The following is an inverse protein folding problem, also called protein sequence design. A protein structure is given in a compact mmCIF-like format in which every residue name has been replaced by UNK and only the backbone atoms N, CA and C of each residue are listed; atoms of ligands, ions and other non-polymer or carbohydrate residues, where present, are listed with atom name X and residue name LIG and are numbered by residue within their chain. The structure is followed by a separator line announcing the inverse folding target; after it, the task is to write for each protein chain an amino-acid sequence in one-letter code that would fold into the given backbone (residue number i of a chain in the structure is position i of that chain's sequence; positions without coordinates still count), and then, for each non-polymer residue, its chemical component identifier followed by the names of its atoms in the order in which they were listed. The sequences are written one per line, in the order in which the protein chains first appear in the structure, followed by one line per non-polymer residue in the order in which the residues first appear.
data_IF_184392839097
#
_entry.id   IF_184392839097
#
_cell.length_a   1.000
_cell.length_b   1.000
_cell.length_c   1.000
_cell.angle_alpha   90.00
_cell.angle_beta   90.00
_cell.angle_gamma   90.00
#
_symmetry.space_group_name_H-M   'P 1'
#
loop_
_entity.id
_entity.type
_entity.pdbx_description
1 polymer ?
#
# COMPACT_ATOMS: atom_id res chain seq x y z
N UNK A 1 -7.75 -19.06 17.03
CA UNK A 1 -7.56 -20.41 17.97
C UNK A 1 -8.97 -21.08 18.45
N UNK A 2 -9.40 -22.49 18.50
CA UNK A 2 -10.83 -22.40 18.95
C UNK A 2 -11.12 -22.64 20.72
N UNK A 3 -10.11 -22.08 21.36
CA UNK A 3 -9.64 -21.14 22.67
C UNK A 3 -9.42 -20.21 22.70
N UNK A 4 -10.47 -18.93 23.24
CA UNK A 4 -9.54 -18.02 24.16
C UNK A 4 -10.78 -17.44 25.32
N UNK A 5 -11.05 -18.63 26.32
CA UNK A 5 -11.74 -18.10 27.37
C UNK A 5 -11.24 -17.48 28.54
N UNK A 6 -10.13 -17.24 28.37
CA UNK A 6 -9.44 -16.61 29.67
C UNK A 6 -8.50 -15.92 30.08
N UNK A 7 -7.40 -15.27 28.58
CA UNK A 7 -6.18 -14.17 28.83
C UNK A 7 -5.19 -14.66 29.16
N UNK A 8 -4.81 -14.61 27.91
CA UNK A 8 -2.92 -14.51 27.36
C UNK A 8 -2.47 -14.32 26.47
N UNK A 9 -3.65 -14.69 25.44
CA UNK A 9 -3.52 -14.33 24.09
C UNK A 9 -2.55 -14.25 23.39
N UNK A 10 -1.70 -14.88 23.26
CA UNK A 10 -0.36 -15.42 22.91
C UNK A 10 0.08 -16.05 21.38
N UNK A 11 -1.56 -16.07 20.77
CA UNK A 11 -1.63 -16.38 19.67
C UNK A 11 -3.13 -15.95 19.41
N UNK A 12 -3.40 -14.58 18.90
CA UNK A 12 -4.97 -14.43 19.17
C UNK A 12 -5.24 -14.31 17.61
N UNK A 13 -4.27 -14.58 16.44
CA UNK A 13 -4.39 -14.39 14.86
C UNK A 13 -4.53 -15.86 14.78
N UNK A 14 -5.37 -16.21 14.18
CA UNK A 14 -5.36 -17.97 13.14
C UNK A 14 -4.23 -18.19 12.43
N UNK A 15 -3.97 -19.17 12.36
CA UNK A 15 -2.70 -19.07 11.30
C UNK A 15 -3.09 -19.71 10.25
N UNK A 16 -4.19 -19.47 9.57
CA UNK A 16 -5.14 -19.64 8.39
C UNK A 16 -4.81 -18.77 7.89
N UNK A 17 -4.82 -17.35 8.81
CA UNK A 17 -5.12 -16.03 8.59
C UNK A 17 -4.24 -15.44 7.83
N UNK A 18 -2.40 -16.13 8.54
CA UNK A 18 -1.38 -15.51 8.33
C UNK A 18 -0.57 -16.24 6.89
N UNK A 19 -0.91 -17.36 6.47
CA UNK A 19 -0.66 -18.51 5.64
C UNK A 19 -1.30 -18.67 4.34
N UNK A 20 -2.52 -18.09 4.39
CA UNK A 20 -3.36 -17.41 2.93
C UNK A 20 -2.75 -16.62 2.13
N UNK A 21 -2.62 -16.47 0.70
CA UNK A 21 -2.34 -15.86 0.36
C UNK A 21 -2.99 -14.45 0.19
N UNK A 22 -2.53 -13.29 0.18
CA UNK A 22 -2.79 -11.96 0.17
C UNK A 22 -3.78 -11.91 -1.15
N UNK A 23 -5.14 -11.26 -0.41
CA UNK A 23 -6.29 -11.13 -1.21
C UNK A 23 -7.38 -10.03 -0.33
N UNK A 24 -7.53 -9.18 -1.26
CA UNK A 24 -8.47 -8.10 -0.91
C UNK A 24 -9.94 -8.22 -0.87
N UNK A 25 -10.32 -9.45 -0.14
CA UNK A 25 -11.74 -10.35 -0.64
C UNK A 25 -13.04 -9.28 -0.68
N UNK A 26 -13.53 -8.95 -1.62
CA UNK A 26 -14.66 -8.48 -1.92
C UNK A 26 -15.97 -9.51 -2.33
N UNK A 27 -14.79 -10.55 -3.22
CA UNK A 27 -15.64 -11.99 -4.14
C UNK A 27 -15.15 -13.07 -4.29
N UNK A 28 -15.22 -13.75 -3.81
CA UNK A 28 -14.59 -15.43 -4.34
C UNK A 28 -13.40 -14.98 -5.15
N UNK A 29 -12.35 -15.77 -4.93
CA UNK A 29 -11.26 -16.37 -6.29
C UNK A 29 -10.39 -14.64 -6.73
N UNK A 30 -11.18 -13.00 -5.83
CA UNK A 30 -10.18 -11.95 -6.55
C UNK A 30 -8.75 -12.42 -5.21
N UNK A 31 -7.75 -11.96 -6.31
CA UNK A 31 -6.38 -11.47 -6.04
C UNK A 31 -6.19 -10.09 -6.21
N UNK A 32 -5.71 -9.44 -5.20
CA UNK A 32 -4.59 -8.50 -5.53
C UNK A 32 -4.01 -8.32 -6.47
N UNK A 33 -3.01 -9.39 -6.70
CA UNK A 33 -1.77 -10.07 -7.59
C UNK A 33 -2.62 -9.86 -9.35
N UNK A 34 -3.65 -9.86 -9.27
CA UNK A 34 -3.94 -9.73 -10.80
C UNK A 34 -3.66 -8.30 -10.82
N UNK A 35 -3.96 -7.04 -9.84
CA UNK A 35 -3.79 -6.31 -10.88
C UNK A 35 -2.94 -5.12 -9.94
N UNK A 36 -1.73 -5.86 -9.33
CA UNK A 36 -0.58 -5.17 -8.37
C UNK A 36 0.78 -6.04 -8.72
N UNK A 37 2.06 -5.26 -9.04
CA UNK A 37 3.39 -6.07 -8.51
C UNK A 37 3.16 -6.84 -7.19
N UNK A 38 4.12 -7.47 -7.23
CA UNK A 38 4.52 -8.39 -5.78
C UNK A 38 4.30 -7.10 -4.47
N UNK A 39 3.97 -7.09 -3.29
CA UNK A 39 4.17 -6.55 -2.08
C UNK A 39 5.41 -5.94 -1.96
N UNK A 40 5.88 -6.79 -1.91
CA UNK A 40 7.95 -6.35 -1.56
C UNK A 40 8.39 -5.20 -2.42
N UNK A 41 7.61 -5.41 -3.94
CA UNK A 41 7.82 -4.57 -5.29
C UNK A 41 7.08 -2.87 -5.06
N UNK A 42 5.98 -3.66 -4.45
CA UNK A 42 5.16 -1.97 -4.07
C UNK A 42 5.19 -1.35 -3.21
N UNK A 43 5.60 -2.35 -2.02
CA UNK A 43 6.37 -1.25 -0.91
C UNK A 43 7.53 -0.77 -0.60
N UNK A 44 8.82 -1.08 -1.90
CA UNK A 44 9.41 -0.94 -1.90
C UNK A 44 9.62 0.45 -2.40
N UNK A 45 8.78 0.05 -3.95
CA UNK A 45 8.35 2.03 -4.52
C UNK A 45 7.51 2.48 -3.68
N UNK A 46 6.66 2.63 -2.96
CA UNK A 46 5.81 3.31 -2.27
C UNK A 46 7.11 3.93 -1.03
N UNK A 47 7.94 3.46 -0.24
CA UNK A 47 8.61 3.95 0.45
C UNK A 47 9.29 5.32 0.14
N UNK A 48 9.89 4.61 -1.31
CA UNK A 48 11.38 5.61 -1.93
C UNK A 48 9.93 7.11 -2.38
N UNK A 49 8.93 6.66 -3.44
CA UNK A 49 8.49 7.94 -3.96
C UNK A 49 7.69 8.01 -2.86
N UNK A 50 6.57 7.60 -1.57
CA UNK A 50 5.85 8.30 -1.05
C UNK A 50 6.75 9.11 0.30
N UNK A 51 7.84 8.27 0.53
CA UNK A 51 7.63 8.80 1.92
C UNK A 51 9.36 9.30 1.63
N UNK A 52 10.34 8.90 0.77
CA UNK A 52 11.18 9.73 0.59
C UNK A 52 11.65 10.81 -0.57
N UNK A 53 10.11 10.82 -1.08
CA UNK A 53 10.55 11.95 -2.30
C UNK A 53 11.29 11.65 -3.52
N UNK A 54 11.58 10.48 -3.86
CA UNK A 54 12.28 10.46 -5.12
C UNK A 54 11.53 10.23 -6.43
N UNK A 55 12.77 10.70 -7.20
CA UNK A 55 11.59 10.79 -8.62
C UNK A 55 11.60 9.37 -9.06
N UNK A 56 10.86 9.21 -10.13
CA UNK A 56 10.49 8.46 -11.00
C UNK A 56 11.44 7.66 -11.85
N UNK A 57 12.22 8.71 -12.19
CA UNK A 57 13.67 8.37 -12.84
C UNK A 57 14.71 7.38 -12.03
N UNK A 58 14.55 8.68 -11.04
CA UNK A 58 15.68 7.56 -9.42
C UNK A 58 15.58 6.37 -9.00
N UNK A 59 13.48 5.76 -8.86
CA UNK A 59 13.47 4.92 -8.81
C UNK A 59 13.66 3.73 -9.78
N UNK A 60 13.68 4.23 -11.24
CA UNK A 60 14.06 3.23 -11.90
C UNK A 60 15.55 2.95 -12.36
N UNK A 61 16.25 4.09 -11.95
CA UNK A 61 17.73 3.71 -12.36
C UNK A 61 17.89 2.85 -10.84
N UNK A 62 17.27 2.79 -9.42
CA UNK A 62 17.51 1.47 -8.67
C UNK A 62 17.20 0.31 -9.04
N UNK A 63 16.64 0.22 -10.29
CA UNK A 63 16.45 -0.90 -10.65
C UNK A 63 15.02 -1.67 -11.05
N UNK A 64 14.20 -0.58 -10.70
CA UNK A 64 12.79 -1.29 -10.42
C UNK A 64 12.25 -1.20 -12.37
N UNK A 65 11.72 -1.84 -12.81
CA UNK A 65 10.97 -1.68 -13.85
C UNK A 65 9.99 -0.82 -14.28
N UNK A 66 10.29 0.40 -14.98
CA UNK A 66 9.61 1.45 -15.59
C UNK A 66 8.25 1.38 -15.50
N UNK A 67 7.48 0.42 -16.63
CA UNK A 67 6.14 -0.02 -16.60
C UNK A 67 5.02 0.05 -15.09
N UNK A 68 6.41 -0.54 -14.06
CA UNK A 68 5.86 -0.96 -12.52
C UNK A 68 5.90 0.23 -12.23
N UNK A 69 6.73 1.22 -12.10
CA UNK A 69 6.62 2.36 -11.02
C UNK A 69 5.96 3.11 -11.60
N UNK A 70 5.54 3.22 -13.06
CA UNK A 70 4.43 4.29 -13.33
C UNK A 70 3.38 3.72 -13.52
N UNK A 71 3.09 2.83 -13.22
CA UNK A 71 1.61 2.05 -12.66
C UNK A 71 1.54 2.52 -11.34
N UNK A 72 2.54 2.03 -10.40
CA UNK A 72 2.26 2.44 -9.08
C UNK A 72 1.96 3.72 -8.78
N UNK A 73 2.48 4.68 -9.23
CA UNK A 73 2.71 6.31 -9.21
C UNK A 73 1.32 6.80 -9.45
N UNK A 74 1.06 6.35 -10.82
CA UNK A 74 -0.46 6.07 -11.13
C UNK A 74 -1.39 6.14 -10.20
N UNK A 75 -1.36 4.73 -10.04
CA UNK A 75 -2.47 4.51 -8.77
C UNK A 75 -2.31 5.03 -7.59
N UNK A 76 -1.05 5.17 -7.09
CA UNK A 76 -1.15 6.83 -5.86
C UNK A 76 -1.51 7.84 -6.00
N UNK A 77 -1.45 8.51 -7.46
CA UNK A 77 -2.40 9.52 -8.20
C UNK A 77 -3.99 9.48 -8.10
N UNK A 78 -4.38 8.82 -8.70
CA UNK A 78 -5.92 8.52 -8.41
C UNK A 78 -6.65 8.06 -7.88
N UNK A 79 -5.78 7.33 -6.37
CA UNK A 79 -6.28 7.24 -5.25
C UNK A 79 -6.58 8.34 -4.37
N UNK A 80 -6.28 9.61 -4.58
CA UNK A 80 -6.35 10.56 -3.65
C UNK A 80 -7.84 10.84 -3.50
N UNK A 81 -8.69 10.65 -3.95
CA UNK A 81 -10.02 10.92 -3.96
C UNK A 81 -10.62 10.04 -2.50
N UNK A 82 -10.08 8.65 -2.38
CA UNK A 82 -10.01 7.75 -1.78
C UNK A 82 -9.64 8.51 -0.80
N UNK A 83 -8.30 8.41 -0.04
CA UNK A 83 -7.65 8.68 1.00
C UNK A 83 -8.02 9.84 1.33
N UNK A 84 -8.87 11.10 0.77
CA UNK A 84 -8.96 12.19 1.31
C UNK A 84 -10.63 11.78 2.29
N UNK A 85 -10.82 10.77 2.02
CA UNK A 85 -12.27 10.23 2.80
C UNK A 85 -11.65 9.30 4.04
N UNK A 86 -10.73 8.76 4.16
CA UNK A 86 -10.01 7.89 5.52
C UNK A 86 -10.32 8.55 6.65
N UNK A 87 -10.90 7.92 7.66
CA UNK A 87 -10.51 8.33 8.78
C UNK A 87 -9.02 8.54 9.13
N UNK A 88 -9.03 9.33 9.90
CA UNK A 88 -7.59 9.55 10.69
C UNK A 88 -6.92 8.50 11.14
N UNK A 89 -5.79 7.79 11.07
CA UNK A 89 -5.01 6.89 11.25
C UNK A 89 -3.41 7.17 11.92
N UNK A 90 -3.00 6.69 12.64
CA UNK A 90 -1.87 6.10 13.98
C UNK A 90 -0.21 6.80 12.45
N UNK A 91 0.41 7.48 12.56
CA UNK A 91 1.14 7.48 11.62
C UNK A 91 2.63 6.34 12.69
N UNK A 92 3.08 5.86 11.67
CA UNK A 92 3.98 4.95 11.93
C UNK A 92 5.68 5.57 11.14
N UNK A 93 5.25 6.15 10.52
CA UNK A 93 6.36 6.38 8.95
C UNK A 93 7.25 7.89 9.50
N UNK A 94 8.29 8.23 9.11
CA UNK A 94 8.03 9.62 8.85
C UNK A 94 7.71 10.34 8.41
N UNK A 95 6.41 9.96 7.31
CA UNK A 95 5.78 10.41 6.20
C UNK A 95 4.74 9.30 5.76
N UNK A 96 3.29 9.73 6.19
CA UNK A 96 2.48 9.20 5.95
C UNK A 96 1.13 9.93 4.94
N UNK A 97 0.04 8.71 4.43
CA UNK A 97 -0.94 9.32 4.05
C UNK A 97 -2.07 10.40 5.19
N UNK A 98 -1.23 11.63 5.58
CA UNK A 98 -2.39 12.11 6.41
C UNK A 98 -1.82 13.69 6.24
N UNK A 99 -1.24 14.62 7.22
CA UNK A 99 -0.90 16.14 7.53
C UNK A 99 -0.11 16.12 6.57
N UNK A 100 0.98 14.96 6.07
CA UNK A 100 2.57 15.12 5.55
C UNK A 100 2.26 14.75 4.11
N UNK A 101 0.60 14.57 3.36
CA UNK A 101 0.89 14.32 1.99
C UNK A 101 -0.36 15.22 1.89
N UNK A 102 -0.16 15.97 0.61
CA UNK A 102 -1.01 17.13 0.66
C UNK A 102 -0.76 17.60 -0.87
N UNK A 103 -1.38 16.75 -1.57
CA UNK A 103 -1.85 16.23 -2.94
C UNK A 103 -3.23 16.80 -3.62
N UNK A 104 -3.09 17.86 -4.56
CA UNK A 104 -4.30 17.98 -4.72
C UNK A 104 -5.21 16.45 -5.78
N UNK A 105 -7.07 16.44 -5.25
CA UNK A 105 -7.77 15.49 -5.99
C UNK A 105 -7.50 16.33 -7.35
N UNK A 106 -8.12 16.97 -7.94
CA UNK A 106 -8.14 17.48 -9.00
C UNK A 106 -6.67 17.49 -9.26
N UNK A 107 -6.02 16.68 -10.04
CA UNK A 107 -4.62 16.41 -10.65
C UNK A 107 -4.38 16.36 -12.28
N UNK A 108 -3.59 17.43 -13.27
CA UNK A 108 -3.48 16.64 -14.71
C UNK A 108 -2.18 16.83 -14.65
N UNK A 109 -0.99 16.58 -13.93
CA UNK A 109 0.20 16.80 -13.78
C UNK A 109 0.25 15.30 -14.35
N UNK A 110 1.44 15.55 -15.29
CA UNK A 110 2.07 14.38 -15.65
C UNK A 110 3.52 14.35 -16.14
N UNK A 111 4.18 13.91 -15.26
CA UNK A 111 5.62 13.55 -15.71
C UNK A 111 5.77 12.81 -16.73
#
# INVERSE_FOLDING_TARGET
NENDPYGTGSQPIPERIITRPPSAELRADQTDQDSLPPYEVLDAILNRYMENDQSIDSIVAAGFEPAVVERVTRLIKINEYKRGQAPVGIRVTHRSFGKDWRYPITNKFRH
#
